data_IF_932310621050
#
_entry.id   IF_932310621050
#
_cell.length_a   1.000
_cell.length_b   1.000
_cell.length_c   1.000
_cell.angle_alpha   90.00
_cell.angle_beta   90.00
_cell.angle_gamma   90.00
#
_symmetry.space_group_name_H-M   'P 1'
#
loop_
_entity.id
_entity.type
_entity.pdbx_description
1 polymer ?
#
# COMPACT_ATOMS: atom_id res chain seq x y z
N UNK A 1 58.23 -24.92 30.61
CA UNK A 1 58.01 -26.02 29.77
C UNK A 1 58.83 -25.25 28.35
N UNK A 2 59.17 -26.18 28.44
CA UNK A 2 60.52 -25.93 26.80
C UNK A 2 59.91 -26.31 25.36
N UNK A 3 59.43 -24.74 24.72
CA UNK A 3 58.86 -25.03 23.25
C UNK A 3 59.84 -26.12 22.67
N UNK A 4 61.27 -26.04 22.83
CA UNK A 4 62.21 -26.98 22.09
C UNK A 4 61.32 -28.45 22.37
N UNK A 5 61.46 -28.69 23.65
CA UNK A 5 60.30 -30.54 23.19
C UNK A 5 59.21 -30.96 22.65
N UNK A 6 58.66 -29.15 22.52
CA UNK A 6 57.33 -29.71 21.87
C UNK A 6 57.50 -29.74 19.60
N UNK A 7 58.36 -28.77 19.42
CA UNK A 7 59.08 -29.25 17.98
C UNK A 7 59.94 -30.01 17.78
N UNK A 8 60.09 -30.85 19.02
CA UNK A 8 61.10 -32.30 18.87
C UNK A 8 60.13 -33.33 19.09
N UNK A 9 58.63 -33.19 19.35
CA UNK A 9 58.05 -34.50 19.50
C UNK A 9 56.95 -34.76 18.44
N UNK A 10 57.13 -35.42 17.40
CA UNK A 10 56.33 -36.16 16.19
C UNK A 10 54.56 -36.08 16.51
N UNK A 11 54.84 -36.56 17.61
CA UNK A 11 52.93 -36.44 18.27
C UNK A 11 52.54 -35.35 18.42
N UNK A 12 53.08 -33.92 18.69
CA UNK A 12 52.72 -32.75 18.60
C UNK A 12 52.50 -31.85 17.99
N UNK A 13 53.94 -32.64 16.34
CA UNK A 13 53.17 -31.73 15.00
C UNK A 13 52.46 -31.73 13.87
N UNK A 14 51.55 -33.17 14.20
CA UNK A 14 50.61 -33.76 13.70
C UNK A 14 49.36 -33.16 14.66
N UNK A 15 49.41 -32.90 15.71
CA UNK A 15 48.36 -32.34 16.63
C UNK A 15 48.18 -30.64 16.12
N UNK A 16 49.32 -30.16 15.64
CA UNK A 16 49.22 -28.46 15.11
C UNK A 16 48.42 -28.60 14.05
N UNK A 17 48.60 -29.91 13.00
CA UNK A 17 48.43 -29.91 11.49
C UNK A 17 46.96 -29.52 11.41
N UNK A 18 46.13 -30.96 12.60
CA UNK A 18 44.70 -30.60 12.30
C UNK A 18 43.94 -29.43 12.49
N UNK A 19 44.65 -28.61 14.23
CA UNK A 19 43.80 -26.97 13.97
C UNK A 19 44.42 -26.20 13.40
N UNK A 20 45.31 -25.81 12.55
CA UNK A 20 45.91 -25.41 10.75
C UNK A 20 44.75 -25.65 10.33
N UNK A 21 44.60 -26.59 9.41
CA UNK A 21 43.85 -27.01 8.48
C UNK A 21 42.23 -26.78 8.64
N UNK A 22 42.00 -27.28 10.20
CA UNK A 22 40.35 -26.40 10.77
C UNK A 22 40.10 -25.23 10.64
N UNK A 23 41.49 -24.40 11.37
CA UNK A 23 41.59 -22.77 11.22
C UNK A 23 41.60 -22.40 9.65
N UNK A 24 42.10 -22.89 8.51
CA UNK A 24 41.90 -22.52 7.18
C UNK A 24 40.99 -22.98 6.82
N UNK A 25 39.75 -23.92 7.30
CA UNK A 25 38.47 -23.88 6.81
C UNK A 25 37.57 -22.90 7.25
N UNK A 26 37.68 -22.92 8.61
CA UNK A 26 36.74 -21.87 8.92
C UNK A 26 36.67 -20.47 8.39
N UNK A 27 38.03 -19.95 8.49
CA UNK A 27 38.84 -18.63 7.46
C UNK A 27 37.61 -19.07 6.18
N UNK A 28 37.86 -20.08 5.45
CA UNK A 28 37.33 -20.09 4.03
C UNK A 28 35.63 -20.21 4.52
N UNK A 29 35.26 -20.66 5.32
CA UNK A 29 33.50 -20.66 5.67
C UNK A 29 33.21 -18.82 6.25
N UNK A 30 34.36 -17.99 6.67
CA UNK A 30 33.96 -16.92 6.72
C UNK A 30 33.99 -16.25 5.44
N UNK A 31 35.21 -16.64 4.81
CA UNK A 31 35.02 -15.69 3.10
C UNK A 31 33.84 -16.27 2.32
N UNK A 32 33.30 -17.28 2.59
CA UNK A 32 32.12 -17.92 1.71
C UNK A 32 30.95 -17.08 2.59
N UNK A 33 30.84 -16.79 3.55
CA UNK A 33 30.01 -16.33 4.11
C UNK A 33 29.46 -14.84 3.77
N UNK A 34 30.89 -14.45 3.32
CA UNK A 34 30.56 -12.82 3.22
C UNK A 34 30.27 -12.73 1.59
N UNK A 35 30.06 -13.38 0.54
CA UNK A 35 30.18 -13.34 -0.43
C UNK A 35 28.46 -14.12 -0.71
N UNK A 36 28.18 -15.52 -0.03
CA UNK A 36 26.33 -15.66 0.00
C UNK A 36 26.03 -14.15 0.67
N UNK A 37 26.24 -13.44 1.76
CA UNK A 37 25.38 -12.26 2.58
C UNK A 37 25.12 -10.73 1.47
N UNK A 38 26.03 -10.56 0.57
CA UNK A 38 26.47 -9.97 -0.47
C UNK A 38 24.92 -10.67 -1.49
N UNK A 39 25.15 -11.80 -2.00
CA UNK A 39 24.08 -12.40 -3.39
C UNK A 39 22.74 -12.35 -2.59
N UNK A 40 22.86 -12.49 -1.21
CA UNK A 40 20.86 -12.36 -0.83
C UNK A 40 20.93 -11.56 -0.26
N UNK A 41 21.67 -10.57 -0.11
CA UNK A 41 21.15 -8.77 -0.07
C UNK A 41 20.65 -8.04 -1.12
N UNK A 42 21.62 -8.21 -2.22
CA UNK A 42 21.56 -7.88 -3.51
C UNK A 42 19.39 -8.43 -4.35
N UNK A 43 19.82 -10.02 -3.86
CA UNK A 43 18.41 -10.73 -4.61
C UNK A 43 17.24 -9.95 -3.95
N UNK A 44 17.64 -9.97 -2.47
CA UNK A 44 16.71 -9.23 -1.12
C UNK A 44 16.29 -8.07 -1.82
N UNK A 45 17.14 -7.03 -2.68
CA UNK A 45 17.34 -5.40 -3.33
C UNK A 45 16.30 -6.10 -4.26
N UNK A 46 16.77 -6.69 -5.08
CA UNK A 46 16.11 -7.14 -6.77
C UNK A 46 14.57 -7.35 -6.50
N UNK A 47 14.22 -8.29 -5.32
CA UNK A 47 12.96 -9.25 -4.76
C UNK A 47 11.98 -7.50 -4.03
N UNK A 48 12.69 -6.73 -3.55
CA UNK A 48 11.86 -5.03 -2.87
C UNK A 48 12.12 -4.59 -4.13
N UNK A 49 12.57 -4.27 -5.18
CA UNK A 49 12.28 -3.60 -6.14
C UNK A 49 10.89 -4.09 -7.20
N UNK A 50 11.29 -5.23 -7.29
CA UNK A 50 10.01 -6.30 -8.15
C UNK A 50 8.82 -5.95 -7.64
N UNK A 51 8.60 -6.14 -6.12
CA UNK A 51 7.64 -6.25 -5.30
C UNK A 51 6.75 -4.48 -5.05
N UNK A 52 7.78 -3.65 -5.02
CA UNK A 52 8.06 -1.85 -5.27
C UNK A 52 7.12 -1.19 -6.47
N UNK A 53 7.38 -1.78 -7.62
CA UNK A 53 7.44 -1.33 -8.89
C UNK A 53 6.52 -2.76 -9.46
N UNK A 54 5.69 -3.62 -8.97
CA UNK A 54 4.54 -3.99 -8.60
C UNK A 54 3.24 -3.23 -8.42
N UNK A 55 3.46 -2.85 -9.31
CA UNK A 55 1.92 -1.88 -9.06
C UNK A 55 0.49 -3.10 -8.87
N UNK A 56 -0.19 -2.72 -8.44
CA UNK A 56 -1.49 -3.34 -8.08
C UNK A 56 -2.30 -3.46 -9.42
N UNK A 57 -1.46 -3.33 -10.30
CA UNK A 57 -2.83 -3.46 -11.70
C UNK A 57 -3.54 -4.47 -11.66
N UNK A 58 -5.16 -3.60 -11.37
CA UNK A 58 -6.16 -4.27 -11.68
C UNK A 58 -6.62 -5.14 -12.91
N UNK A 59 -5.51 -5.52 -13.16
CA UNK A 59 -5.25 -6.50 -15.10
C UNK A 59 -5.24 -8.22 -14.01
N UNK A 60 -4.70 -8.23 -12.33
CA UNK A 60 -5.53 -9.81 -12.14
C UNK A 60 -6.45 -10.02 -11.84
N UNK A 61 -7.77 -9.53 -11.81
CA UNK A 61 -8.89 -9.88 -11.53
C UNK A 61 -9.81 -9.68 -12.70
N UNK A 62 -9.34 -9.24 -13.75
CA UNK A 62 -9.93 -8.90 -14.76
C UNK A 62 -10.72 -7.59 -15.31
N UNK A 63 -10.89 -7.18 -16.59
CA UNK A 63 -11.73 -5.65 -15.87
C UNK A 63 -13.14 -6.02 -15.83
N UNK A 64 -14.06 -6.73 -15.31
CA UNK A 64 -14.62 -6.89 -14.77
C UNK A 64 -15.21 -6.57 -13.18
N UNK A 65 -13.85 -7.22 -12.96
CA UNK A 65 -13.61 -7.10 -11.35
C UNK A 65 -12.81 -5.95 -11.29
N UNK A 66 -12.04 -5.16 -11.98
CA UNK A 66 -12.11 -3.69 -12.29
C UNK A 66 -12.67 -2.67 -11.78
N UNK A 67 -13.77 -2.89 -12.12
CA UNK A 67 -15.36 -2.27 -11.85
C UNK A 67 -15.46 -2.59 -10.34
N UNK A 68 -15.64 -3.75 -9.87
CA UNK A 68 -15.62 -4.31 -8.46
C UNK A 68 -14.66 -3.77 -7.66
N UNK A 69 -13.10 -3.50 -7.84
CA UNK A 69 -12.16 -3.16 -7.11
C UNK A 69 -11.79 -1.31 -6.87
N UNK A 70 -12.54 -1.15 -8.22
CA UNK A 70 -12.27 0.85 -8.16
C UNK A 70 -13.79 0.48 -6.72
N UNK A 71 -13.86 1.29 -5.56
CA UNK A 71 -14.80 0.73 -4.06
C UNK A 71 -16.23 1.52 -5.10
N UNK A 72 -16.69 1.23 -5.65
CA UNK A 72 -18.66 1.65 -6.14
C UNK A 72 -19.25 1.94 -4.82
N UNK A 73 -18.76 1.89 -4.05
CA UNK A 73 -19.50 1.57 -2.51
C UNK A 73 -18.55 1.28 -1.29
N UNK A 74 -18.75 2.26 -0.25
CA UNK A 74 -17.80 1.94 0.93
C UNK A 74 -18.16 0.75 1.32
N UNK A 75 -18.01 -0.55 1.40
CA UNK A 75 -18.29 -1.54 2.19
C UNK A 75 -17.27 -2.64 2.25
N UNK A 76 -15.66 -2.40 1.10
CA UNK A 76 -14.53 -2.91 1.19
C UNK A 76 -13.59 -2.37 2.09
N UNK A 77 -12.87 -1.95 3.38
CA UNK A 77 -12.47 -1.82 4.38
C UNK A 77 -11.08 -1.81 3.52
N UNK A 78 -10.42 -2.82 2.96
CA UNK A 78 -9.28 -2.85 2.52
C UNK A 78 -8.80 -2.71 1.49
N UNK A 79 -9.91 -2.16 0.10
CA UNK A 79 -9.67 -1.49 -0.80
C UNK A 79 -10.39 -0.81 -1.25
N UNK A 80 -10.87 0.38 -0.40
CA UNK A 80 -11.47 1.37 -0.68
C UNK A 80 -10.77 2.43 -0.68
N UNK A 81 -10.30 3.47 -1.41
CA UNK A 81 -9.15 4.51 -1.78
C UNK A 81 -9.87 5.28 -0.16
N UNK A 82 -10.62 5.43 0.70
CA UNK A 82 -11.37 5.89 1.39
C UNK A 82 -11.70 4.46 2.35
N UNK A 83 -11.35 4.36 3.59
CA UNK A 83 -11.64 2.60 4.57
C UNK A 83 -12.30 3.51 5.68
N UNK A 84 -12.64 5.03 6.31
CA UNK A 84 -13.15 5.55 7.24
C UNK A 84 -13.61 6.51 6.42
N UNK A 85 -15.19 6.89 7.27
CA UNK A 85 -15.37 8.44 6.96
C UNK A 85 -15.12 9.68 6.97
N UNK A 86 -13.87 9.55 8.28
CA UNK A 86 -13.32 10.67 8.59
C UNK A 86 -12.14 10.88 7.22
N UNK A 87 -11.22 9.59 6.71
CA UNK A 87 -10.53 10.22 5.57
C UNK A 87 -11.29 10.70 4.38
N UNK A 88 -12.39 10.79 4.38
CA UNK A 88 -12.91 10.93 3.06
C UNK A 88 -13.59 12.77 3.47
N UNK A 89 -13.37 12.93 4.93
CA UNK A 89 -13.35 13.89 5.29
C UNK A 89 -12.28 14.76 4.76
N UNK A 90 -11.16 14.09 5.39
CA UNK A 90 -9.99 14.70 4.93
C UNK A 90 -9.61 14.93 4.13
N UNK A 91 -10.43 13.99 2.86
CA UNK A 91 -9.95 14.09 1.44
C UNK A 91 -10.95 15.85 1.02
N UNK A 92 -12.03 15.74 1.40
CA UNK A 92 -12.91 16.99 1.25
C UNK A 92 -12.24 18.15 1.47
N UNK A 93 -12.11 17.89 2.69
CA UNK A 93 -11.40 19.20 3.50
C UNK A 93 -9.85 19.51 3.33
N UNK A 94 -8.70 18.68 2.23
CA UNK A 94 -8.13 19.01 1.31
C UNK A 94 -8.47 20.11 -0.06
N UNK A 95 -9.56 19.98 -0.51
CA UNK A 95 -10.07 20.88 -1.51
C UNK A 95 -10.47 22.63 -0.60
N UNK A 96 -10.01 22.58 0.40
CA UNK A 96 -9.93 23.95 0.71
C UNK A 96 -11.59 24.76 0.65
N UNK A 97 -12.75 23.67 1.05
CA UNK A 97 -13.99 24.27 0.82
C UNK A 97 -14.09 25.17 1.89
N UNK A 98 -14.84 26.66 1.57
CA UNK A 98 -15.29 27.25 2.35
C UNK A 98 -17.08 28.05 1.58
N UNK A 99 -17.83 28.28 2.33
CA UNK A 99 -19.04 28.99 1.76
C UNK A 99 -19.10 29.52 0.69
N UNK A 100 -18.12 30.47 -0.26
CA UNK A 100 -18.03 30.66 -1.10
C UNK A 100 -17.99 29.99 -2.53
N UNK A 101 -17.23 28.82 -2.34
CA UNK A 101 -17.22 28.29 -3.23
C UNK A 101 -17.06 26.46 -3.17
N UNK A 102 -18.06 26.14 -2.25
CA UNK A 102 -18.72 24.59 -1.66
C UNK A 102 -19.82 24.50 -2.85
N UNK A 103 -21.08 25.92 -3.15
CA UNK A 103 -21.94 25.71 -4.28
C UNK A 103 -21.87 25.39 -5.50
N UNK A 104 -19.95 25.63 -6.25
CA UNK A 104 -19.54 25.09 -7.60
C UNK A 104 -19.18 24.02 -7.27
N UNK A 105 -18.66 23.54 -5.98
CA UNK A 105 -18.09 21.87 -5.80
C UNK A 105 -19.21 21.07 -6.10
N UNK A 106 -20.42 21.27 -5.38
CA UNK A 106 -21.51 21.01 -5.58
C UNK A 106 -22.13 20.38 -6.84
N UNK A 107 -22.32 21.59 -7.33
CA UNK A 107 -22.40 21.75 -8.93
C UNK A 107 -21.47 21.00 -9.51
N UNK A 108 -20.74 20.87 -10.03
CA UNK A 108 -19.61 20.21 -10.50
C UNK A 108 -19.89 18.49 -10.18
N UNK A 109 -20.11 18.29 -8.89
CA UNK A 109 -19.70 16.98 -8.49
C UNK A 109 -21.10 16.33 -9.16
N UNK A 110 -21.97 16.66 -8.54
CA UNK A 110 -23.42 16.84 -8.68
C UNK A 110 -24.30 16.11 -10.47
N UNK A 111 -23.17 17.43 -10.74
CA UNK A 111 -23.55 16.50 -12.82
C UNK A 111 -23.03 15.87 -13.41
N UNK A 112 -21.76 15.33 -12.25
CA UNK A 112 -20.82 13.86 -12.82
C UNK A 112 -22.21 12.77 -12.02
N UNK A 113 -22.52 13.17 -10.82
CA UNK A 113 -23.27 11.96 -9.92
C UNK A 113 -24.72 11.84 -10.93
N UNK A 114 -25.03 13.01 -11.09
CA UNK A 114 -26.41 12.49 -12.07
C UNK A 114 -26.32 12.00 -13.44
N UNK A 115 -25.01 11.76 -13.50
CA UNK A 115 -24.91 11.10 -15.41
C UNK A 115 -24.50 9.15 -14.58
N UNK A 116 -24.46 9.13 -13.48
CA UNK A 116 -24.38 8.09 -13.47
C UNK A 116 -22.85 7.71 -12.86
N UNK A 117 -22.14 8.27 -12.60
CA UNK A 117 -20.82 8.00 -12.20
C UNK A 117 -20.79 7.65 -10.82
N UNK A 118 -20.36 6.66 -10.26
CA UNK A 118 -19.94 6.21 -9.05
C UNK A 118 -19.54 6.59 -7.85
N UNK A 119 -18.28 7.21 -8.71
CA UNK A 119 -17.34 8.03 -7.87
C UNK A 119 -17.85 8.99 -7.26
N UNK A 120 -18.54 9.64 -8.56
CA UNK A 120 -19.38 11.37 -8.07
C UNK A 120 -20.34 11.22 -7.15
N UNK A 121 -21.07 9.96 -7.07
CA UNK A 121 -21.86 9.49 -6.32
C UNK A 121 -21.66 9.80 -4.50
N UNK A 122 -20.74 8.60 -4.54
CA UNK A 122 -19.81 8.79 -3.19
C UNK A 122 -19.07 9.96 -3.05
N UNK A 123 -18.46 10.82 -3.87
CA UNK A 123 -17.60 12.33 -3.39
C UNK A 123 -19.14 13.01 -2.60
N UNK A 124 -20.07 12.84 -3.41
CA UNK A 124 -21.50 13.90 -3.37
C UNK A 124 -21.53 13.46 -1.39
N UNK A 125 -21.99 12.06 -1.16
CA UNK A 125 -22.39 11.85 0.20
C UNK A 125 -20.98 12.34 1.47
N UNK A 126 -20.11 12.45 0.70
CA UNK A 126 -18.58 12.99 1.51
C UNK A 126 -18.46 14.51 1.80
N UNK A 127 -19.52 15.05 0.52
CA UNK A 127 -19.08 16.75 0.08
C UNK A 127 -20.27 16.64 1.37
N UNK A 128 -21.80 16.08 1.31
CA UNK A 128 -23.04 16.23 2.35
C UNK A 128 -22.26 16.49 3.60
N UNK A 129 -21.58 15.66 4.35
CA UNK A 129 -21.43 15.08 5.41
C UNK A 129 -20.06 16.19 6.16
N UNK A 130 -19.17 16.20 5.39
CA UNK A 130 -18.32 17.12 5.81
C UNK A 130 -18.94 18.67 5.60
N UNK A 131 -19.97 19.09 4.81
CA UNK A 131 -20.65 20.48 5.07
C UNK A 131 -21.65 20.51 6.21
N UNK A 132 -22.36 19.88 6.60
CA UNK A 132 -22.41 19.45 7.80
C UNK A 132 -21.95 19.57 9.14
N UNK A 133 -20.69 19.00 8.71
CA UNK A 133 -19.81 18.88 10.26
C UNK A 133 -19.26 20.46 10.24
N UNK A 134 -19.17 21.21 9.25
CA UNK A 134 -18.14 22.30 9.06
C UNK A 134 -19.27 23.74 8.91
N UNK A 135 -20.56 23.07 8.81
CA UNK A 135 -21.23 24.52 9.00
C UNK A 135 -21.24 24.83 7.32
N UNK A 136 -20.89 24.66 6.86
CA UNK A 136 -21.12 24.82 5.11
C UNK A 136 -22.36 24.67 4.59
N UNK A 137 -23.19 25.74 3.93
CA UNK A 137 -24.31 25.58 3.28
C UNK A 137 -24.21 25.62 1.35
N UNK A 138 -24.98 24.70 1.20
CA UNK A 138 -25.30 24.99 -0.67
C UNK A 138 -26.69 24.45 -0.79
N UNK A 139 -27.34 25.09 -1.82
CA UNK A 139 -28.14 24.73 -2.55
C UNK A 139 -28.55 23.77 -3.59
N UNK A 140 -29.24 22.60 -2.78
CA UNK A 140 -29.38 21.12 -3.77
C UNK A 140 -30.11 21.49 -5.09
N UNK A 141 -31.29 22.47 -5.03
CA UNK A 141 -32.23 22.76 -5.88
C UNK A 141 -33.25 22.32 -6.06
N UNK A 142 -33.47 20.90 -5.34
CA UNK A 142 -34.66 19.81 -4.92
C UNK A 142 -33.58 18.27 -5.92
N UNK A 143 -32.86 18.91 -5.77
CA UNK A 143 -31.52 17.86 -7.02
C UNK A 143 -32.30 16.08 -6.03
N UNK A 144 -31.45 14.95 -6.46
CA UNK A 144 -31.58 14.07 -5.72
C UNK A 144 -30.66 13.64 -4.83
N UNK A 145 -31.16 13.16 -4.01
CA UNK A 145 -30.24 13.07 -2.55
C UNK A 145 -29.07 12.13 -2.73
N UNK A 146 -28.15 11.73 -2.21
CA UNK A 146 -27.22 10.62 -2.20
C UNK A 146 -27.70 9.35 -2.38
N UNK A 147 -28.32 9.12 -1.35
CA UNK A 147 -29.38 7.97 -0.86
C UNK A 147 -30.06 7.77 -2.35
N UNK A 148 -31.01 8.32 -3.11
CA UNK A 148 -31.61 8.37 -3.83
C UNK A 148 -30.66 7.88 -5.35
N UNK A 149 -29.66 8.39 -5.22
CA UNK A 149 -28.58 8.18 -6.53
C UNK A 149 -28.05 7.32 -6.53
N UNK A 150 -27.44 6.48 -4.97
CA UNK A 150 -27.15 5.49 -4.95
C UNK A 150 -28.38 4.34 -5.30
N UNK A 151 -29.14 4.37 -5.07
CA UNK A 151 -29.97 3.33 -5.32
C UNK A 151 -30.70 3.57 -6.23
N UNK A 152 -30.88 4.52 -7.21
CA UNK A 152 -31.09 4.25 -8.60
C UNK A 152 -29.89 3.52 -9.39
N UNK A 153 -28.51 4.09 -9.30
CA UNK A 153 -27.40 3.03 -9.81
C UNK A 153 -27.30 1.81 -8.87
N UNK A 154 -27.32 1.37 -8.15
CA UNK A 154 -27.65 -0.08 -7.49
C UNK A 154 -28.27 -1.11 -8.66
N UNK A 155 -30.06 -0.14 -8.60
CA UNK A 155 -30.55 -0.44 -9.47
C UNK A 155 -30.41 -1.27 -11.08
N UNK A 156 -29.50 -0.31 -11.30
CA UNK A 156 -29.46 0.02 -12.75
C UNK A 156 -28.19 -1.18 -13.18
N UNK A 157 -27.28 -1.51 -11.82
CA UNK A 157 -25.91 -2.58 -11.99
C UNK A 157 -26.00 -3.25 -10.84
N UNK A 158 -26.53 -4.28 -11.18
CA UNK A 158 -26.85 -5.73 -10.18
C UNK A 158 -25.72 -6.40 -9.94
#
# INVERSE_FOLDING_TARGET
MKIRNFIADDSGAVAVDWVVLTGALVGLGLATAAVVSGGVQDLGGETQTALGVMDVNVGFFGAAAASALQSVWGTLPMLSSFADQQEREEWVASRGLTQANVQAYYNGLYAKASSGDPLAIDDLGALEAYAQANGLTFNTNGNQTYAQLHATYTAANP
#
